data_IF_878257837497
#
_entry.id   IF_878257837497
#
_cell.length_a   1.000
_cell.length_b   1.000
_cell.length_c   1.000
_cell.angle_alpha   90.00
_cell.angle_beta   90.00
_cell.angle_gamma   90.00
#
_symmetry.space_group_name_H-M   'P 1'
#
loop_
_entity.id
_entity.type
_entity.pdbx_description
1 polymer ?
2 non-polymer ?
3 non-polymer ?
4 water ?
#
# COMPACT_ATOMS: atom_id res chain seq x y z
N UNK A 15 35.28 -2.10 -13.59
CA UNK A 15 34.47 -3.16 -13.01
C UNK A 15 34.11 -2.96 -11.53
N UNK A 16 33.01 -3.60 -11.13
CA UNK A 16 32.57 -3.69 -9.75
C UNK A 16 32.39 -5.17 -9.45
N UNK A 17 33.34 -5.76 -8.74
CA UNK A 17 33.27 -7.14 -8.33
C UNK A 17 32.89 -7.30 -6.86
N UNK A 18 32.33 -6.24 -6.26
CA UNK A 18 32.07 -6.28 -4.83
C UNK A 18 31.11 -7.42 -4.47
N UNK A 19 29.96 -7.45 -5.12
CA UNK A 19 28.91 -8.35 -4.63
C UNK A 19 29.15 -9.80 -5.07
N UNK A 20 29.80 -10.00 -6.22
CA UNK A 20 30.10 -11.35 -6.68
C UNK A 20 31.03 -12.10 -5.73
N UNK A 21 31.69 -11.43 -4.79
CA UNK A 21 32.71 -12.05 -3.94
C UNK A 21 32.24 -12.09 -2.49
N UNK A 22 31.30 -12.98 -2.17
CA UNK A 22 30.86 -13.22 -0.80
C UNK A 22 30.00 -14.47 -0.79
N UNK A 23 30.12 -15.28 0.26
CA UNK A 23 29.41 -16.55 0.31
C UNK A 23 28.55 -16.74 1.53
N UNK A 24 28.56 -15.81 2.48
CA UNK A 24 27.74 -15.94 3.69
C UNK A 24 26.82 -14.73 3.77
N UNK A 25 25.59 -14.91 3.38
CA UNK A 25 24.61 -13.86 3.51
C UNK A 25 23.29 -14.45 3.06
N UNK A 26 22.19 -13.97 3.62
CA UNK A 26 20.88 -14.41 3.20
C UNK A 26 20.03 -13.18 2.94
N UNK A 27 19.12 -13.30 1.98
CA UNK A 27 18.46 -12.12 1.42
C UNK A 27 16.98 -12.46 1.25
N UNK A 28 16.11 -11.56 1.72
CA UNK A 28 14.68 -11.79 1.71
C UNK A 28 13.97 -10.60 1.10
N UNK A 29 12.89 -10.86 0.36
CA UNK A 29 12.01 -9.80 -0.12
C UNK A 29 11.07 -9.44 1.00
N UNK A 30 10.85 -8.13 1.20
CA UNK A 30 9.86 -7.62 2.14
C UNK A 30 8.81 -6.89 1.30
N UNK A 31 7.55 -7.29 1.45
CA UNK A 31 6.42 -6.70 0.71
C UNK A 31 5.47 -6.04 1.71
N UNK A 32 5.35 -4.72 1.62
CA UNK A 32 4.53 -3.95 2.57
C UNK A 32 3.36 -3.30 1.84
N UNK A 33 2.19 -3.33 2.48
CA UNK A 33 1.04 -2.62 1.91
C UNK A 33 1.07 -1.12 2.17
N UNK A 34 1.93 -0.63 3.06
CA UNK A 34 1.74 0.70 3.64
C UNK A 34 2.98 1.58 3.45
N UNK A 35 2.77 2.72 2.80
CA UNK A 35 3.84 3.68 2.72
C UNK A 35 4.19 4.24 4.10
N UNK A 36 3.21 4.30 5.01
CA UNK A 36 3.47 4.77 6.38
C UNK A 36 4.44 3.84 7.10
N UNK A 37 4.25 2.54 6.92
CA UNK A 37 5.11 1.59 7.64
C UNK A 37 6.54 1.68 7.12
N UNK A 38 6.72 1.81 5.80
CA UNK A 38 8.05 2.05 5.24
C UNK A 38 8.69 3.28 5.88
N UNK A 39 7.95 4.40 5.91
CA UNK A 39 8.48 5.63 6.52
C UNK A 39 8.85 5.41 7.98
N UNK A 40 8.00 4.70 8.72
CA UNK A 40 8.29 4.45 10.13
C UNK A 40 9.54 3.59 10.27
N UNK A 41 9.71 2.63 9.38
CA UNK A 41 10.87 1.74 9.43
C UNK A 41 12.16 2.51 9.18
N UNK A 42 12.16 3.38 8.17
CA UNK A 42 13.35 4.18 7.88
C UNK A 42 13.68 5.09 9.06
N UNK A 43 12.64 5.67 9.68
CA UNK A 43 12.83 6.66 10.75
C UNK A 43 13.39 6.00 12.00
N UNK A 44 12.89 4.82 12.35
CA UNK A 44 13.21 4.20 13.63
C UNK A 44 14.02 2.92 13.53
N UNK A 45 14.35 2.46 12.31
CA UNK A 45 15.17 1.26 12.11
C UNK A 45 14.60 0.05 12.84
N UNK A 46 13.30 -0.20 12.62
CA UNK A 46 12.60 -1.37 13.14
C UNK A 46 11.67 -1.87 12.04
N UNK A 47 11.28 -3.13 12.16
CA UNK A 47 10.31 -3.75 11.26
C UNK A 47 9.53 -4.80 12.03
N UNK A 48 8.42 -5.23 11.43
CA UNK A 48 7.67 -6.37 11.93
C UNK A 48 7.00 -7.01 10.73
N UNK A 49 7.06 -8.34 10.68
CA UNK A 49 6.45 -9.10 9.60
C UNK A 49 5.21 -9.81 10.16
N UNK A 50 4.68 -10.75 9.37
CA UNK A 50 3.60 -11.59 9.88
C UNK A 50 4.20 -12.63 10.82
N UNK A 51 3.33 -13.46 11.40
CA UNK A 51 3.83 -14.50 12.29
C UNK A 51 4.79 -15.45 11.57
N UNK A 52 4.37 -16.00 10.42
CA UNK A 52 5.26 -16.94 9.74
C UNK A 52 6.45 -16.21 9.10
N UNK A 53 6.24 -14.96 8.66
CA UNK A 53 7.37 -14.17 8.18
C UNK A 53 8.41 -13.92 9.25
N UNK A 54 7.97 -13.46 10.43
CA UNK A 54 8.88 -13.26 11.56
C UNK A 54 9.64 -14.55 11.90
N UNK A 55 8.93 -15.68 11.94
CA UNK A 55 9.61 -16.94 12.21
C UNK A 55 10.69 -17.23 11.19
N UNK A 56 10.40 -17.01 9.90
CA UNK A 56 11.38 -17.26 8.85
C UNK A 56 12.61 -16.36 9.03
N UNK A 57 12.39 -15.07 9.24
CA UNK A 57 13.51 -14.13 9.38
C UNK A 57 14.29 -14.41 10.65
N UNK A 58 13.58 -14.73 11.74
CA UNK A 58 14.25 -15.00 13.01
C UNK A 58 15.16 -16.23 12.88
N UNK A 59 14.65 -17.30 12.25
CA UNK A 59 15.49 -18.47 12.06
C UNK A 59 16.74 -18.12 11.27
N UNK A 60 16.57 -17.37 10.17
CA UNK A 60 17.73 -17.00 9.35
C UNK A 60 18.71 -16.14 10.12
N UNK A 61 18.23 -15.17 10.91
CA UNK A 61 19.13 -14.30 11.64
C UNK A 61 19.92 -15.08 12.68
N UNK A 62 19.25 -15.97 13.40
CA UNK A 62 19.88 -16.67 14.51
C UNK A 62 20.87 -17.73 14.03
N UNK A 63 20.61 -18.35 12.87
CA UNK A 63 21.50 -19.35 12.32
C UNK A 63 22.72 -18.73 11.64
N UNK A 64 22.65 -17.44 11.30
CA UNK A 64 23.81 -16.79 10.71
C UNK A 64 24.91 -16.55 11.74
N UNK A 65 24.54 -16.34 12.99
CA UNK A 65 25.51 -16.14 14.07
C UNK A 65 26.49 -15.03 13.72
N UNK A 66 25.97 -13.96 13.12
CA UNK A 66 26.80 -12.81 12.80
C UNK A 66 27.93 -13.05 11.81
N UNK A 67 27.89 -14.16 11.07
CA UNK A 67 28.93 -14.47 10.08
C UNK A 67 28.65 -13.84 8.72
N UNK A 68 27.51 -13.18 8.55
CA UNK A 68 27.16 -12.55 7.31
C UNK A 68 25.85 -11.82 7.50
N UNK A 69 25.49 -10.94 6.58
CA UNK A 69 24.28 -10.14 6.76
C UNK A 69 23.02 -10.93 6.40
N UNK A 70 21.91 -10.52 7.00
CA UNK A 70 20.59 -10.84 6.47
C UNK A 70 20.06 -9.56 5.83
N UNK A 71 19.92 -9.55 4.52
CA UNK A 71 19.48 -8.37 3.80
C UNK A 71 17.99 -8.47 3.54
N UNK A 72 17.31 -7.31 3.58
CA UNK A 72 15.88 -7.19 3.33
C UNK A 72 15.71 -6.22 2.17
N UNK A 73 15.06 -6.68 1.10
CA UNK A 73 14.81 -5.85 -0.07
C UNK A 73 13.36 -5.44 0.00
N UNK A 74 13.11 -4.14 0.23
CA UNK A 74 11.76 -3.64 0.55
C UNK A 74 11.05 -3.19 -0.73
N UNK A 75 9.75 -3.49 -0.81
CA UNK A 75 8.92 -3.08 -1.93
C UNK A 75 7.47 -2.93 -1.44
N UNK A 76 6.84 -1.83 -1.80
CA UNK A 76 5.43 -1.62 -1.49
C UNK A 76 4.57 -2.34 -2.54
N UNK A 77 3.65 -3.17 -2.05
CA UNK A 77 2.74 -3.94 -2.90
C UNK A 77 2.03 -3.05 -3.91
N UNK A 78 2.08 -3.43 -5.19
CA UNK A 78 1.43 -2.67 -6.25
C UNK A 78 2.17 -1.41 -6.70
N UNK A 79 3.32 -1.09 -6.10
CA UNK A 79 3.99 0.17 -6.40
C UNK A 79 4.79 0.13 -7.69
N UNK A 80 5.18 -1.05 -8.15
CA UNK A 80 5.97 -1.16 -9.36
C UNK A 80 7.47 -1.00 -9.16
N UNK A 81 7.95 -0.79 -7.94
CA UNK A 81 9.38 -0.59 -7.71
C UNK A 81 9.76 -1.08 -6.32
N UNK A 82 11.03 -1.41 -6.16
CA UNK A 82 11.61 -1.60 -4.85
C UNK A 82 11.98 -0.24 -4.28
N UNK A 83 11.94 -0.11 -2.96
CA UNK A 83 12.20 1.19 -2.37
C UNK A 83 13.45 1.25 -1.50
N UNK A 84 14.11 0.13 -1.24
CA UNK A 84 15.36 0.21 -0.52
C UNK A 84 15.82 -1.14 0.03
N UNK A 85 16.91 -1.06 0.80
CA UNK A 85 17.60 -2.22 1.34
C UNK A 85 17.93 -1.94 2.80
N UNK A 86 17.69 -2.94 3.65
CA UNK A 86 18.00 -2.86 5.06
C UNK A 86 18.66 -4.17 5.47
N UNK A 87 19.48 -4.09 6.50
CA UNK A 87 20.04 -5.27 7.13
C UNK A 87 19.31 -5.52 8.43
N UNK A 88 18.96 -6.78 8.67
CA UNK A 88 18.37 -7.20 9.93
C UNK A 88 19.43 -7.14 11.03
N UNK A 89 19.07 -6.58 12.20
CA UNK A 89 20.08 -6.25 13.21
C UNK A 89 19.72 -6.77 14.60
N UNK A 90 18.70 -7.59 14.72
CA UNK A 90 18.36 -8.23 15.99
C UNK A 90 17.49 -9.42 15.67
N UNK A 91 17.34 -10.28 16.67
CA UNK A 91 16.33 -11.32 16.57
C UNK A 91 14.94 -10.71 16.81
N UNK A 92 13.91 -11.53 16.62
CA UNK A 92 12.54 -11.07 16.76
C UNK A 92 12.14 -11.10 18.23
N UNK A 93 11.69 -9.96 18.74
CA UNK A 93 10.99 -9.88 20.02
C UNK A 93 9.50 -9.97 19.74
N UNK A 94 8.87 -11.05 20.19
CA UNK A 94 7.50 -11.32 19.81
C UNK A 94 6.46 -10.66 20.70
N UNK A 95 6.85 -10.10 21.84
CA UNK A 95 5.89 -9.53 22.78
C UNK A 95 6.25 -8.07 22.97
N UNK A 96 5.67 -7.21 22.14
CA UNK A 96 5.98 -5.79 22.19
C UNK A 96 4.67 -5.02 22.03
N UNK A 97 4.78 -3.71 22.14
CA UNK A 97 3.62 -2.85 22.04
C UNK A 97 2.81 -3.15 20.77
N UNK A 98 1.50 -3.24 20.91
CA UNK A 98 0.63 -3.50 19.77
C UNK A 98 0.30 -2.20 19.06
N UNK A 99 -0.11 -2.31 17.79
CA UNK A 99 -0.65 -1.17 17.07
C UNK A 99 0.33 -0.11 16.61
N UNK A 100 1.62 -0.39 16.57
CA UNK A 100 2.56 0.64 16.13
C UNK A 100 2.62 0.73 14.60
N UNK A 101 2.13 -0.28 13.89
CA UNK A 101 2.12 -0.30 12.43
C UNK A 101 0.73 0.04 11.91
N UNK A 102 0.64 0.15 10.58
CA UNK A 102 -0.59 0.59 9.93
C UNK A 102 -1.78 -0.31 10.28
N UNK A 103 -1.53 -1.61 10.47
CA UNK A 103 -2.54 -2.50 10.99
C UNK A 103 -2.06 -3.15 12.28
N UNK A 104 -2.99 -3.52 13.14
CA UNK A 104 -2.63 -4.10 14.43
C UNK A 104 -2.44 -5.62 14.37
N UNK A 105 -2.49 -6.20 13.16
CA UNK A 105 -2.34 -7.64 13.00
C UNK A 105 -0.90 -8.13 13.10
N UNK A 106 0.09 -7.23 13.09
CA UNK A 106 1.49 -7.64 13.13
C UNK A 106 1.99 -7.57 14.57
N UNK A 107 2.59 -8.67 15.04
CA UNK A 107 2.94 -8.86 16.44
C UNK A 107 4.46 -9.01 16.58
N UNK A 108 5.07 -8.09 17.31
CA UNK A 108 6.49 -8.16 17.60
C UNK A 108 7.26 -7.05 16.90
N UNK A 109 8.59 -7.19 16.94
CA UNK A 109 9.49 -6.15 16.49
C UNK A 109 10.89 -6.74 16.37
N UNK A 110 11.62 -6.33 15.34
CA UNK A 110 13.06 -6.56 15.32
C UNK A 110 13.72 -5.30 14.79
N UNK A 111 15.01 -5.16 15.10
CA UNK A 111 15.77 -4.01 14.62
C UNK A 111 16.28 -4.27 13.22
N UNK A 112 16.32 -3.22 12.41
CA UNK A 112 16.99 -3.24 11.12
C UNK A 112 17.94 -2.06 11.07
N UNK A 113 18.72 -2.01 9.99
CA UNK A 113 19.47 -0.81 9.64
C UNK A 113 19.27 -0.58 8.15
N UNK A 114 18.57 0.49 7.80
CA UNK A 114 18.43 0.82 6.40
C UNK A 114 19.77 1.30 5.86
N UNK A 115 20.23 0.66 4.79
CA UNK A 115 21.53 1.01 4.21
C UNK A 115 21.39 1.62 2.84
N UNK A 116 20.19 1.63 2.27
CA UNK A 116 19.99 2.17 0.93
C UNK A 116 18.51 2.50 0.78
N UNK A 117 18.18 3.76 0.50
CA UNK A 117 16.81 4.18 0.26
C UNK A 117 16.74 4.79 -1.13
N UNK A 118 16.14 4.08 -2.07
CA UNK A 118 16.09 4.48 -3.47
C UNK A 118 15.03 3.66 -4.18
N UNK A 119 14.22 4.32 -5.01
CA UNK A 119 13.23 3.63 -5.82
C UNK A 119 13.91 3.01 -7.04
N UNK A 120 13.76 1.70 -7.19
CA UNK A 120 14.33 0.98 -8.32
C UNK A 120 13.19 0.32 -9.07
N UNK A 121 12.91 0.73 -10.30
CA UNK A 121 11.77 0.18 -11.03
C UNK A 121 11.88 -1.33 -11.20
N UNK A 122 10.71 -1.98 -11.18
CA UNK A 122 10.66 -3.43 -11.36
C UNK A 122 11.23 -3.84 -12.71
N UNK A 123 11.18 -2.95 -13.70
CA UNK A 123 11.71 -3.26 -15.03
C UNK A 123 13.22 -3.52 -14.99
N UNK A 124 13.91 -2.95 -14.00
CA UNK A 124 15.35 -3.18 -13.88
C UNK A 124 15.69 -4.53 -13.27
N UNK A 125 14.72 -5.22 -12.68
CA UNK A 125 14.99 -6.44 -11.94
C UNK A 125 14.20 -7.63 -12.43
N UNK A 126 13.16 -7.43 -13.27
CA UNK A 126 12.24 -8.53 -13.57
C UNK A 126 12.87 -9.64 -14.40
N UNK A 127 14.07 -9.44 -14.96
CA UNK A 127 14.74 -10.53 -15.66
C UNK A 127 15.42 -11.52 -14.72
N UNK A 128 15.67 -11.15 -13.47
CA UNK A 128 16.22 -12.08 -12.50
C UNK A 128 15.09 -12.96 -11.97
N UNK A 129 15.26 -14.28 -12.10
CA UNK A 129 14.23 -15.22 -11.72
C UNK A 129 14.70 -16.07 -10.55
N UNK A 130 13.75 -16.59 -9.77
CA UNK A 130 14.06 -17.32 -8.55
C UNK A 130 13.78 -18.81 -8.75
N UNK A 131 14.86 -19.59 -8.89
CA UNK A 131 14.71 -21.03 -9.07
C UNK A 131 13.99 -21.70 -7.90
N UNK A 132 13.99 -21.09 -6.72
CA UNK A 132 13.30 -21.62 -5.55
C UNK A 132 11.84 -21.19 -5.49
N UNK A 133 11.39 -20.35 -6.41
CA UNK A 133 10.00 -19.90 -6.52
C UNK A 133 9.49 -20.11 -7.93
N UNK A 134 9.64 -21.34 -8.44
CA UNK A 134 9.14 -21.72 -9.78
C UNK A 134 9.67 -20.81 -10.88
N UNK A 135 10.88 -20.27 -10.72
CA UNK A 135 11.49 -19.41 -11.73
C UNK A 135 10.66 -18.16 -12.01
N UNK A 136 9.81 -17.75 -11.06
CA UNK A 136 9.10 -16.49 -11.21
C UNK A 136 10.07 -15.31 -11.07
N UNK A 137 9.81 -14.21 -11.76
CA UNK A 137 10.64 -13.02 -11.61
C UNK A 137 10.70 -12.61 -10.14
N UNK A 138 11.89 -12.19 -9.70
CA UNK A 138 12.05 -11.74 -8.32
C UNK A 138 11.05 -10.64 -7.99
N UNK A 139 10.62 -9.88 -9.00
CA UNK A 139 9.65 -8.80 -8.84
C UNK A 139 8.22 -9.30 -8.67
N UNK A 140 7.98 -10.63 -8.68
CA UNK A 140 6.67 -11.21 -8.41
C UNK A 140 6.65 -12.00 -7.11
N UNK A 141 7.54 -11.66 -6.18
CA UNK A 141 7.65 -12.39 -4.91
C UNK A 141 6.62 -11.89 -3.90
N UNK A 142 6.31 -12.75 -2.95
CA UNK A 142 5.51 -12.42 -1.78
C UNK A 142 6.43 -12.06 -0.61
N UNK A 143 5.82 -11.52 0.45
CA UNK A 143 6.55 -11.14 1.65
C UNK A 143 7.36 -12.30 2.22
N UNK A 144 8.62 -12.00 2.57
CA UNK A 144 9.66 -12.90 3.09
C UNK A 144 10.00 -14.06 2.16
N UNK A 145 9.74 -13.91 0.87
CA UNK A 145 10.36 -14.78 -0.13
C UNK A 145 11.88 -14.69 0.00
N UNK A 146 12.54 -15.83 0.24
CA UNK A 146 14.01 -15.80 0.26
C UNK A 146 14.57 -15.85 -1.16
N UNK A 147 15.71 -15.21 -1.37
CA UNK A 147 16.37 -15.11 -2.67
C UNK A 147 17.65 -15.93 -2.62
N UNK A 148 17.88 -16.85 -3.56
CA UNK A 148 19.15 -17.57 -3.59
C UNK A 148 20.30 -16.58 -3.70
N UNK A 149 21.41 -16.89 -3.00
CA UNK A 149 22.51 -15.93 -2.91
C UNK A 149 23.01 -15.48 -4.27
N UNK A 150 23.09 -16.41 -5.24
CA UNK A 150 23.65 -16.00 -6.52
C UNK A 150 22.73 -15.02 -7.24
N UNK A 151 21.42 -15.14 -7.07
CA UNK A 151 20.49 -14.16 -7.62
C UNK A 151 20.51 -12.87 -6.79
N UNK A 152 20.59 -13.01 -5.47
CA UNK A 152 20.68 -11.84 -4.59
C UNK A 152 21.88 -10.97 -4.96
N UNK A 153 23.01 -11.56 -5.32
CA UNK A 153 24.17 -10.75 -5.72
C UNK A 153 23.82 -9.89 -6.92
N UNK A 154 23.11 -10.47 -7.89
CA UNK A 154 22.74 -9.74 -9.09
C UNK A 154 21.76 -8.62 -8.79
N UNK A 155 20.79 -8.89 -7.91
CA UNK A 155 19.82 -7.86 -7.53
C UNK A 155 20.53 -6.71 -6.82
N UNK A 156 21.41 -7.03 -5.88
CA UNK A 156 22.09 -5.97 -5.14
C UNK A 156 22.93 -5.10 -6.07
N UNK A 157 23.61 -5.72 -7.05
CA UNK A 157 24.42 -4.95 -7.97
C UNK A 157 23.56 -3.99 -8.78
N UNK A 158 22.41 -4.45 -9.27
CA UNK A 158 21.52 -3.59 -10.05
C UNK A 158 20.97 -2.46 -9.18
N UNK A 159 20.59 -2.77 -7.95
CA UNK A 159 20.06 -1.74 -7.07
C UNK A 159 21.13 -0.69 -6.77
N UNK A 160 22.35 -1.14 -6.50
CA UNK A 160 23.39 -0.20 -6.12
C UNK A 160 23.75 0.73 -7.29
N UNK A 161 23.62 0.25 -8.52
CA UNK A 161 24.07 1.01 -9.66
C UNK A 161 22.96 1.82 -10.34
N UNK A 162 21.71 1.66 -9.91
CA UNK A 162 20.63 2.37 -10.58
C UNK A 162 20.71 3.87 -10.30
N UNK A 163 20.50 4.67 -11.34
CA UNK A 163 20.57 6.14 -11.22
C UNK A 163 19.26 6.79 -11.63
N UNK B 15 -30.82 0.56 7.35
CA UNK B 15 -30.18 0.68 6.03
C UNK B 15 -31.00 1.57 5.10
N UNK B 16 -32.33 1.45 5.16
CA UNK B 16 -33.18 2.30 4.34
C UNK B 16 -33.29 3.72 4.87
N UNK B 17 -32.69 4.01 6.02
CA UNK B 17 -32.65 5.39 6.52
C UNK B 17 -31.61 6.23 5.80
N UNK B 18 -30.76 5.64 4.97
CA UNK B 18 -29.63 6.34 4.39
C UNK B 18 -29.65 6.22 2.86
N UNK B 19 -29.33 7.33 2.20
CA UNK B 19 -29.11 7.34 0.75
C UNK B 19 -30.32 6.80 -0.01
N UNK B 20 -31.52 7.14 0.46
CA UNK B 20 -32.74 6.76 -0.21
C UNK B 20 -32.91 7.55 -1.50
N UNK B 22 -30.45 10.64 -3.77
CA UNK B 22 -29.36 10.21 -4.63
C UNK B 22 -29.98 9.79 -5.97
N UNK B 23 -30.85 10.65 -6.50
CA UNK B 23 -31.42 10.39 -7.83
C UNK B 23 -30.32 10.32 -8.88
N UNK B 24 -29.38 11.26 -8.85
CA UNK B 24 -28.29 11.28 -9.81
C UNK B 24 -26.97 11.08 -9.09
N UNK B 25 -25.88 11.48 -9.74
CA UNK B 25 -24.60 11.48 -9.07
C UNK B 25 -23.87 10.15 -9.23
N UNK B 26 -22.61 10.19 -8.80
CA UNK B 26 -21.60 9.24 -9.24
C UNK B 26 -20.69 8.92 -8.06
N UNK B 27 -20.17 7.70 -8.04
CA UNK B 27 -19.50 7.16 -6.87
C UNK B 27 -18.23 6.47 -7.33
N UNK B 28 -17.12 6.75 -6.64
CA UNK B 28 -15.82 6.22 -7.02
C UNK B 28 -15.15 5.60 -5.80
N UNK B 29 -14.35 4.57 -6.05
CA UNK B 29 -13.52 3.97 -5.02
C UNK B 29 -12.25 4.79 -4.89
N UNK B 30 -11.78 5.00 -3.65
CA UNK B 30 -10.48 5.59 -3.37
C UNK B 30 -9.63 4.57 -2.63
N UNK B 31 -8.43 4.27 -3.14
CA UNK B 31 -7.54 3.30 -2.51
C UNK B 31 -6.23 4.01 -2.18
N UNK B 32 -5.89 4.06 -0.89
CA UNK B 32 -4.73 4.79 -0.42
C UNK B 32 -3.67 3.87 0.16
N UNK B 33 -2.40 4.21 -0.07
CA UNK B 33 -1.28 3.55 0.55
C UNK B 33 -0.94 4.11 1.94
N UNK B 34 -1.74 5.02 2.48
CA UNK B 34 -1.30 5.77 3.66
C UNK B 34 -2.48 6.08 4.57
N UNK B 35 -2.56 5.38 5.71
CA UNK B 35 -3.51 5.75 6.75
C UNK B 35 -3.28 7.17 7.25
N UNK B 36 -2.01 7.62 7.29
CA UNK B 36 -1.75 9.01 7.67
C UNK B 36 -2.46 9.98 6.72
N UNK B 37 -2.37 9.74 5.40
CA UNK B 37 -3.04 10.61 4.43
C UNK B 37 -4.55 10.60 4.63
N UNK B 38 -5.14 9.43 4.91
CA UNK B 38 -6.57 9.38 5.23
C UNK B 38 -6.87 10.24 6.44
N UNK B 39 -6.04 10.12 7.49
CA UNK B 39 -6.26 10.89 8.71
C UNK B 39 -6.21 12.38 8.42
N UNK B 40 -5.26 12.80 7.58
CA UNK B 40 -5.15 14.21 7.20
C UNK B 40 -6.36 14.64 6.39
N UNK B 41 -6.87 13.75 5.54
CA UNK B 41 -8.06 14.04 4.75
C UNK B 41 -9.27 14.25 5.64
N UNK B 42 -9.42 13.43 6.68
CA UNK B 42 -10.55 13.58 7.60
C UNK B 42 -10.43 14.89 8.37
N UNK B 43 -9.21 15.23 8.78
CA UNK B 43 -9.00 16.43 9.59
C UNK B 43 -9.24 17.70 8.78
N UNK B 44 -8.74 17.77 7.55
CA UNK B 44 -8.80 19.00 6.78
C UNK B 44 -9.80 18.96 5.63
N UNK B 45 -10.53 17.85 5.46
CA UNK B 45 -11.57 17.73 4.44
C UNK B 45 -11.02 18.09 3.05
N UNK B 46 -9.92 17.42 2.67
CA UNK B 46 -9.29 17.58 1.38
C UNK B 46 -8.74 16.22 0.95
N UNK B 47 -8.48 16.08 -0.35
CA UNK B 47 -7.83 14.87 -0.86
C UNK B 47 -7.05 15.23 -2.12
N UNK B 48 -6.25 14.27 -2.57
CA UNK B 48 -5.54 14.37 -3.84
C UNK B 48 -5.39 12.96 -4.39
N UNK B 49 -5.74 12.75 -5.66
CA UNK B 49 -5.61 11.43 -6.25
C UNK B 49 -4.36 11.37 -7.13
N UNK B 50 -4.27 10.35 -7.98
CA UNK B 50 -3.19 10.22 -8.95
C UNK B 50 -3.40 11.21 -10.10
N UNK B 51 -2.42 11.27 -11.01
CA UNK B 51 -2.56 12.12 -12.19
C UNK B 51 -3.83 11.77 -12.96
N UNK B 52 -3.97 10.50 -13.33
CA UNK B 52 -5.15 10.07 -14.07
C UNK B 52 -6.40 10.03 -13.19
N UNK B 53 -6.25 9.75 -11.90
CA UNK B 53 -7.41 9.72 -11.02
C UNK B 53 -8.01 11.10 -10.80
N UNK B 54 -7.16 12.10 -10.60
CA UNK B 54 -7.65 13.48 -10.47
C UNK B 54 -8.44 13.90 -11.70
N UNK B 55 -7.92 13.57 -12.88
CA UNK B 55 -8.62 13.95 -14.10
C UNK B 55 -9.97 13.26 -14.20
N UNK B 56 -10.06 12.01 -13.72
CA UNK B 56 -11.33 11.30 -13.79
C UNK B 56 -12.32 11.88 -12.80
N UNK B 57 -11.87 12.19 -11.58
CA UNK B 57 -12.78 12.80 -10.61
C UNK B 57 -13.14 14.22 -11.03
N UNK B 58 -12.18 14.95 -11.60
CA UNK B 58 -12.46 16.31 -12.05
C UNK B 58 -13.57 16.31 -13.10
N UNK B 59 -13.47 15.42 -14.08
CA UNK B 59 -14.49 15.33 -15.13
C UNK B 59 -15.87 15.04 -14.54
N UNK B 60 -15.97 14.06 -13.64
CA UNK B 60 -17.28 13.71 -13.10
C UNK B 60 -17.86 14.85 -12.29
N UNK B 61 -17.04 15.51 -11.47
CA UNK B 61 -17.53 16.63 -10.68
C UNK B 61 -18.01 17.77 -11.57
N UNK B 62 -17.19 18.14 -12.57
CA UNK B 62 -17.57 19.24 -13.46
C UNK B 62 -18.79 18.89 -14.30
N UNK B 63 -18.86 17.65 -14.83
CA UNK B 63 -20.02 17.26 -15.61
C UNK B 63 -21.27 17.14 -14.76
N UNK B 64 -21.10 16.96 -13.44
CA UNK B 64 -22.25 16.83 -12.56
C UNK B 64 -22.91 18.19 -12.38
N UNK B 65 -22.08 19.25 -12.35
CA UNK B 65 -22.54 20.65 -12.36
C UNK B 65 -23.60 20.92 -11.29
N UNK B 66 -23.36 20.41 -10.08
CA UNK B 66 -24.26 20.62 -8.97
C UNK B 66 -25.53 19.80 -8.98
N UNK B 67 -25.82 19.07 -10.06
CA UNK B 67 -27.08 18.34 -10.16
C UNK B 67 -27.18 17.18 -9.17
N UNK B 68 -26.05 16.70 -8.64
CA UNK B 68 -26.08 15.57 -7.74
C UNK B 68 -24.75 15.40 -7.04
N UNK B 69 -24.64 14.45 -6.13
CA UNK B 69 -23.40 14.25 -5.36
C UNK B 69 -22.41 13.34 -6.06
N UNK B 70 -21.13 13.60 -5.81
CA UNK B 70 -20.06 12.68 -6.18
C UNK B 70 -19.53 12.12 -4.88
N UNK B 71 -19.68 10.80 -4.68
CA UNK B 71 -19.28 10.18 -3.43
C UNK B 71 -18.01 9.38 -3.63
N UNK B 72 -17.21 9.31 -2.55
CA UNK B 72 -15.92 8.63 -2.55
C UNK B 72 -15.95 7.58 -1.44
N UNK B 73 -15.68 6.34 -1.81
CA UNK B 73 -15.65 5.23 -0.87
C UNK B 73 -14.18 4.88 -0.62
N UNK B 74 -13.70 5.19 0.59
CA UNK B 74 -12.28 5.13 0.92
C UNK B 74 -11.92 3.77 1.51
N UNK B 75 -10.72 3.29 1.15
CA UNK B 75 -10.19 2.06 1.70
C UNK B 75 -8.67 2.09 1.62
N UNK B 76 -8.01 1.73 2.71
CA UNK B 76 -6.55 1.64 2.75
C UNK B 76 -6.09 0.32 2.13
N UNK B 77 -5.17 0.41 1.19
CA UNK B 77 -4.62 -0.78 0.52
C UNK B 77 -4.13 -1.80 1.54
N UNK B 78 -4.61 -3.04 1.41
CA UNK B 78 -4.19 -4.13 2.28
C UNK B 78 -4.88 -4.20 3.62
N UNK B 79 -5.76 -3.24 3.95
CA UNK B 79 -6.38 -3.20 5.27
C UNK B 79 -7.48 -4.25 5.42
N UNK B 80 -8.04 -4.74 4.33
CA UNK B 80 -9.17 -5.63 4.44
C UNK B 80 -10.47 -4.98 4.86
N UNK B 81 -10.54 -3.64 4.84
CA UNK B 81 -11.79 -2.97 5.16
C UNK B 81 -11.84 -1.65 4.43
N UNK B 82 -13.06 -1.13 4.27
CA UNK B 82 -13.26 0.26 3.88
C UNK B 82 -13.24 1.11 5.14
N UNK B 83 -12.85 2.38 5.01
CA UNK B 83 -12.71 3.20 6.21
C UNK B 83 -13.65 4.38 6.24
N UNK B 84 -14.45 4.60 5.19
CA UNK B 84 -15.51 5.59 5.29
C UNK B 84 -15.90 6.13 3.93
N UNK B 85 -16.62 7.25 3.97
CA UNK B 85 -17.29 7.82 2.82
C UNK B 85 -17.14 9.33 2.90
N UNK B 86 -16.83 9.96 1.78
CA UNK B 86 -16.82 11.41 1.73
C UNK B 86 -17.45 11.85 0.42
N UNK B 87 -17.88 13.10 0.40
CA UNK B 87 -18.41 13.73 -0.80
C UNK B 87 -17.40 14.72 -1.34
N UNK B 88 -17.19 14.66 -2.65
CA UNK B 88 -16.29 15.55 -3.35
C UNK B 88 -16.95 16.92 -3.43
N UNK B 89 -16.24 17.98 -3.03
CA UNK B 89 -16.88 19.27 -2.82
C UNK B 89 -16.22 20.41 -3.59
N UNK B 90 -15.34 20.12 -4.52
CA UNK B 90 -14.77 21.14 -5.38
C UNK B 90 -14.15 20.45 -6.58
N UNK B 91 -13.85 21.24 -7.60
CA UNK B 91 -13.05 20.75 -8.70
C UNK B 91 -11.60 20.60 -8.27
N UNK B 92 -10.80 20.01 -9.15
CA UNK B 92 -9.41 19.75 -8.85
C UNK B 92 -8.58 20.99 -9.16
N UNK B 93 -7.80 21.42 -8.18
CA UNK B 93 -6.78 22.44 -8.36
C UNK B 93 -5.45 21.72 -8.56
N UNK B 94 -4.81 21.90 -9.71
CA UNK B 94 -3.66 21.07 -10.05
C UNK B 94 -2.35 21.67 -9.58
N UNK B 95 -2.33 22.93 -9.16
CA UNK B 95 -1.11 23.65 -8.87
C UNK B 95 -1.20 24.11 -7.42
N UNK B 96 -0.73 23.26 -6.49
CA UNK B 96 -0.85 23.52 -5.06
C UNK B 96 0.48 23.22 -4.40
N UNK B 97 0.57 23.54 -3.11
CA UNK B 97 1.77 23.28 -2.33
C UNK B 97 2.22 21.83 -2.46
N UNK B 98 3.50 21.64 -2.74
CA UNK B 98 4.03 20.29 -2.88
C UNK B 98 4.27 19.66 -1.51
N UNK B 99 4.30 18.32 -1.49
CA UNK B 99 4.78 17.58 -0.33
C UNK B 99 3.93 17.64 0.94
N UNK B 100 2.62 17.86 0.82
CA UNK B 100 1.78 17.86 2.02
C UNK B 100 1.27 16.48 2.41
N UNK B 101 1.44 15.47 1.55
CA UNK B 101 1.00 14.10 1.79
C UNK B 101 2.20 13.18 2.07
N UNK B 102 1.90 11.89 2.27
CA UNK B 102 2.95 10.94 2.60
C UNK B 102 4.01 10.86 1.50
N UNK B 103 3.60 11.07 0.25
CA UNK B 103 4.53 11.06 -0.86
C UNK B 103 4.37 12.34 -1.68
N UNK B 104 5.49 12.82 -2.23
CA UNK B 104 5.48 14.00 -3.09
C UNK B 104 4.74 13.79 -4.40
N UNK B 105 4.58 12.54 -4.85
CA UNK B 105 3.97 12.28 -6.15
C UNK B 105 2.48 12.61 -6.21
N UNK B 106 1.81 12.87 -5.08
CA UNK B 106 0.41 13.28 -5.08
C UNK B 106 0.37 14.80 -5.25
N UNK B 107 0.08 15.27 -6.46
CA UNK B 107 0.13 16.68 -6.80
C UNK B 107 -1.29 17.22 -7.02
N UNK B 108 -1.63 18.29 -6.32
CA UNK B 108 -2.94 18.92 -6.46
C UNK B 108 -3.81 18.69 -5.24
N UNK B 109 -5.04 19.19 -5.33
CA UNK B 109 -5.93 19.16 -4.18
C UNK B 109 -7.35 19.38 -4.67
N UNK B 110 -8.30 18.74 -4.00
CA UNK B 110 -9.70 19.11 -4.09
C UNK B 110 -10.33 18.93 -2.71
N UNK B 111 -11.41 19.65 -2.49
CA UNK B 111 -12.13 19.60 -1.23
C UNK B 111 -13.04 18.38 -1.18
N UNK B 112 -13.20 17.84 0.03
CA UNK B 112 -14.18 16.78 0.28
C UNK B 112 -14.94 17.16 1.55
N UNK B 113 -16.04 16.46 1.80
CA UNK B 113 -16.70 16.51 3.10
C UNK B 113 -16.92 15.08 3.54
N UNK B 114 -16.24 14.68 4.63
CA UNK B 114 -16.40 13.33 5.13
C UNK B 114 -17.77 13.16 5.79
N UNK B 115 -18.42 12.07 5.45
CA UNK B 115 -19.76 11.74 5.93
C UNK B 115 -19.71 10.63 6.98
N UNK B 116 -19.10 9.50 6.64
CA UNK B 116 -18.88 8.43 7.61
C UNK B 116 -17.39 8.18 7.75
N UNK B 117 -16.94 8.04 8.99
CA UNK B 117 -15.60 7.53 9.30
C UNK B 117 -15.83 6.29 10.13
N UNK B 118 -15.67 5.12 9.51
CA UNK B 118 -16.06 3.84 10.11
C UNK B 118 -15.37 2.73 9.34
N UNK B 119 -14.77 1.78 10.06
CA UNK B 119 -14.19 0.61 9.42
C UNK B 119 -15.27 -0.44 9.18
N UNK B 120 -15.41 -0.84 7.93
CA UNK B 120 -16.39 -1.83 7.48
C UNK B 120 -15.63 -2.98 6.85
N UNK B 121 -15.69 -4.19 7.43
CA UNK B 121 -14.92 -5.31 6.86
C UNK B 121 -15.34 -5.63 5.43
N UNK B 122 -14.34 -5.99 4.61
CA UNK B 122 -14.63 -6.33 3.23
C UNK B 122 -15.59 -7.51 3.10
N UNK B 123 -15.69 -8.34 4.13
CA UNK B 123 -16.66 -9.44 4.12
C UNK B 123 -18.08 -8.94 3.94
N UNK B 124 -18.39 -7.75 4.46
CA UNK B 124 -19.73 -7.18 4.38
C UNK B 124 -20.04 -6.67 2.98
N UNK B 125 -19.03 -6.49 2.13
CA UNK B 125 -19.20 -5.87 0.82
C UNK B 125 -18.84 -6.75 -0.35
N UNK B 126 -18.14 -7.87 -0.10
CA UNK B 126 -17.49 -8.59 -1.20
C UNK B 126 -18.47 -9.23 -2.17
N UNK B 127 -19.73 -9.39 -1.78
CA UNK B 127 -20.70 -10.00 -2.68
C UNK B 127 -21.31 -9.01 -3.67
N UNK B 128 -20.96 -7.74 -3.57
CA UNK B 128 -21.40 -6.72 -4.53
C UNK B 128 -20.41 -6.64 -5.69
N UNK B 129 -20.87 -6.94 -6.89
CA UNK B 129 -19.98 -7.01 -8.04
C UNK B 129 -20.25 -5.87 -9.02
N UNK B 130 -19.18 -5.45 -9.71
CA UNK B 130 -19.25 -4.31 -10.62
C UNK B 130 -19.35 -4.80 -12.06
N UNK B 131 -20.52 -4.59 -12.68
CA UNK B 131 -20.71 -5.03 -14.06
C UNK B 131 -19.83 -4.26 -15.04
N UNK B 132 -19.28 -3.11 -14.63
CA UNK B 132 -18.36 -2.36 -15.47
C UNK B 132 -16.90 -2.76 -15.23
N UNK B 133 -16.66 -3.69 -14.33
CA UNK B 133 -15.30 -4.15 -14.03
C UNK B 133 -15.29 -5.68 -14.01
N UNK B 134 -15.76 -6.27 -15.11
CA UNK B 134 -15.70 -7.72 -15.31
C UNK B 134 -16.39 -8.49 -14.18
N UNK B 135 -17.38 -7.84 -13.57
CA UNK B 135 -18.16 -8.39 -12.47
C UNK B 135 -17.30 -8.77 -11.27
N UNK B 136 -16.16 -8.09 -11.10
CA UNK B 136 -15.31 -8.31 -9.93
C UNK B 136 -15.96 -7.76 -8.66
N UNK B 137 -15.67 -8.36 -7.50
CA UNK B 137 -16.17 -7.80 -6.24
C UNK B 137 -15.74 -6.34 -6.09
N UNK B 138 -16.61 -5.53 -5.47
CA UNK B 138 -16.28 -4.11 -5.29
C UNK B 138 -15.03 -3.97 -4.43
N UNK B 139 -14.78 -4.96 -3.58
CA UNK B 139 -13.62 -4.96 -2.69
C UNK B 139 -12.31 -5.27 -3.41
N UNK B 140 -12.34 -5.59 -4.70
CA UNK B 140 -11.15 -5.78 -5.50
C UNK B 140 -10.90 -4.63 -6.44
N UNK B 141 -11.43 -3.45 -6.12
CA UNK B 141 -11.30 -2.31 -7.01
C UNK B 141 -9.95 -1.63 -6.80
N UNK B 142 -9.49 -0.95 -7.84
CA UNK B 142 -8.34 -0.08 -7.78
C UNK B 142 -8.80 1.37 -7.60
N UNK B 143 -7.81 2.26 -7.38
CA UNK B 143 -8.11 3.66 -7.11
C UNK B 143 -8.93 4.29 -8.23
N UNK B 144 -10.00 5.00 -7.86
CA UNK B 144 -10.92 5.74 -8.74
C UNK B 144 -11.66 4.84 -9.72
N UNK B 145 -11.80 3.56 -9.38
CA UNK B 145 -12.78 2.71 -10.03
C UNK B 145 -14.17 3.29 -9.83
N UNK B 146 -14.90 3.55 -10.91
CA UNK B 146 -16.25 4.07 -10.77
C UNK B 146 -17.22 2.93 -10.48
N UNK B 147 -18.18 3.17 -9.60
CA UNK B 147 -19.15 2.15 -9.19
C UNK B 147 -20.48 2.44 -9.88
N UNK B 148 -21.14 1.45 -10.47
CA UNK B 148 -22.51 1.68 -10.97
C UNK B 148 -23.44 2.12 -9.85
N UNK B 149 -24.35 3.05 -10.17
CA UNK B 149 -25.08 3.74 -9.11
C UNK B 149 -25.91 2.78 -8.26
N UNK B 150 -26.49 1.75 -8.89
CA UNK B 150 -27.28 0.83 -8.07
C UNK B 150 -26.39 -0.01 -7.16
N UNK B 151 -25.18 -0.36 -7.61
CA UNK B 151 -24.28 -1.05 -6.68
C UNK B 151 -23.75 -0.08 -5.63
N UNK B 152 -23.48 1.17 -6.04
CA UNK B 152 -23.03 2.18 -5.10
C UNK B 152 -24.02 2.39 -3.97
N UNK B 153 -25.33 2.45 -4.29
CA UNK B 153 -26.33 2.60 -3.24
C UNK B 153 -26.24 1.47 -2.22
N UNK B 154 -26.02 0.24 -2.70
CA UNK B 154 -25.93 -0.91 -1.81
C UNK B 154 -24.74 -0.77 -0.86
N UNK B 155 -23.60 -0.36 -1.39
CA UNK B 155 -22.40 -0.20 -0.56
C UNK B 155 -22.61 0.92 0.45
N UNK B 156 -23.07 2.09 -0.01
CA UNK B 156 -23.33 3.22 0.88
C UNK B 156 -24.26 2.83 2.03
N UNK B 157 -25.35 2.14 1.72
CA UNK B 157 -26.29 1.76 2.78
C UNK B 157 -25.64 0.77 3.75
N UNK B 158 -24.84 -0.17 3.24
CA UNK B 158 -24.18 -1.11 4.14
C UNK B 158 -23.21 -0.37 5.04
N UNK B 159 -22.41 0.53 4.47
CA UNK B 159 -21.45 1.27 5.29
C UNK B 159 -22.19 2.10 6.33
N UNK B 160 -23.22 2.82 5.89
CA UNK B 160 -23.95 3.70 6.80
C UNK B 160 -24.51 2.94 7.98
N UNK B 161 -25.06 1.74 7.75
CA UNK B 161 -25.78 0.98 8.76
C UNK B 161 -24.91 0.03 9.57
N UNK B 162 -23.67 -0.26 9.13
CA UNK B 162 -22.84 -1.23 9.83
C UNK B 162 -22.57 -0.80 11.28
N UNK B 163 -22.60 -1.76 12.19
CA UNK B 163 -22.33 -1.47 13.60
C UNK B 163 -21.44 -2.53 14.23
X LIG C 1 4.50 -4.88 -7.22
X LIG C 1 5.42 -3.77 -7.02
X LIG C 1 5.29 -5.97 -7.79
X LIG C 1 3.44 -4.45 -8.12
X LIG C 1 3.92 -5.37 -5.96
X LIG D 1 5.99 9.42 14.56
X LIG D 1 5.56 9.25 13.18
X LIG D 1 7.33 10.01 14.60
X LIG D 1 5.04 10.28 15.26
X LIG D 1 6.03 8.10 15.21
X LIG E 1 3.01 -5.39 5.76
X LIG E 1 3.02 -7.89 5.15
X LIG E 1 4.30 -7.11 7.13
X LIG E 1 4.36 -4.69 7.88
X LIG E 1 4.87 -3.64 8.87
X LIG E 1 3.49 -4.32 6.71
X LIG E 1 3.43 -6.77 5.99
X LIG E 1 4.77 -6.06 8.08
X LIG E 1 3.09 -2.94 6.49
X LIG E 1 4.61 -8.24 7.30
X LIG E 1 2.29 -5.08 4.86
X LIG F 1 -7.79 -4.43 0.52
X LIG F 1 -6.82 -3.79 -0.40
X LIG F 1 -7.20 -5.52 1.28
X LIG F 1 -8.95 -4.91 -0.27
X LIG F 1 -8.31 -3.46 1.49
X LIG G 1 7.84 10.22 -2.96
X LIG G 1 9.17 9.95 -3.51
X LIG G 1 7.94 11.31 -2.00
X LIG G 1 6.93 10.57 -4.07
X LIG G 1 7.38 9.01 -2.27
X LIG H 1 -25.92 -7.89 -11.68
X LIG H 1 -26.00 -6.42 -11.76
X LIG H 1 -24.54 -8.27 -11.39
X LIG H 1 -26.32 -8.47 -12.97
X LIG H 1 -26.83 -8.36 -10.64
X LIG I 1 -2.59 7.21 -2.37
X LIG I 1 -3.21 6.23 -4.62
X LIG I 1 -3.72 8.66 -4.13
X LIG I 1 -3.09 9.70 -1.89
X LIG I 1 -3.06 10.91 -0.96
X LIG I 1 -2.54 8.38 -1.44
X LIG I 1 -3.17 7.35 -3.70
X LIG I 1 -3.66 9.82 -3.22
X LIG I 1 -1.98 8.24 -0.11
X LIG I 1 -4.19 8.77 -5.21
X LIG I 1 -2.15 6.16 -2.00
#
# INVERSE_FOLDING_TARGET
MGSSYHHHHHHSSGENLYFQHMKHGRVFIIKSYSEDDIHRSIKYNIWCSTEHGNKRLDAAYRSMNGKGPVYLLFSVNGSGHFCGVAEMKSAVDYNTCAGVWSQDKWKGRFDVRWIFVKDVPNSQLRHIRLENNENKPVTNSRDTQEVPLEKAKQVLKIIASYKHTTS
MGSSYHHHHHHSSGENLYFQHMKHGRVFIIKSYSEDDIHRSIKYNIWCSTEHGNKRLDAAYRSMNGKGPVYLLFSVNGSGHFCGVAEMKSAVDYNTCAGVWSQDKWKGRFDVRWIFVKDVPNSQLRHIRLENNENKPVTNSRDTQEVPLEKAKQVLKIIASYKHTTS
SO4 S O1 O2 O3 O4
SO4 S O1 O2 O3 O4
IGT C10 C01 C03 C06 C07 C08 N02 N05 N09 O04 O11
SO4 S O1 O2 O3 O4
SO4 S O1 O2 O3 O4
SO4 S O1 O2 O3 O4
IGT C10 C01 C03 C06 C07 C08 N02 N05 N09 O04 O11
#
